data_IF_595713140360
#
_entry.id   IF_595713140360
#
_cell.length_a   1.000
_cell.length_b   1.000
_cell.length_c   1.000
_cell.angle_alpha   90.00
_cell.angle_beta   90.00
_cell.angle_gamma   90.00
#
_symmetry.space_group_name_H-M   'P 1'
#
loop_
_entity.id
_entity.type
_entity.pdbx_description
1 polymer ?
#
# COMPACT_ATOMS: atom_id res chain seq x y z
N UNK A 1 33.38 -16.17 -58.29
CA UNK A 1 34.72 -16.11 -57.39
C UNK A 1 34.62 -14.71 -56.36
N UNK A 2 34.32 -15.06 -54.95
CA UNK A 2 34.52 -14.13 -54.03
C UNK A 2 33.61 -12.97 -53.64
N UNK A 3 32.68 -13.23 -52.55
CA UNK A 3 32.15 -12.54 -51.48
C UNK A 3 31.90 -11.32 -51.39
N UNK A 4 30.50 -11.02 -50.85
CA UNK A 4 31.05 -10.40 -49.64
C UNK A 4 29.66 -10.44 -48.87
N UNK A 5 29.16 -10.90 -48.24
CA UNK A 5 28.24 -11.04 -46.94
C UNK A 5 28.75 -10.00 -45.87
N UNK A 6 27.60 -8.80 -46.28
CA UNK A 6 27.78 -7.58 -44.84
C UNK A 6 26.59 -7.88 -43.94
N UNK A 7 27.48 -8.70 -42.76
CA UNK A 7 26.15 -9.28 -41.91
C UNK A 7 26.30 -8.11 -41.03
N UNK A 8 25.21 -7.16 -41.03
CA UNK A 8 24.79 -5.76 -40.11
C UNK A 8 24.43 -6.14 -38.80
N UNK A 9 25.55 -6.35 -37.74
CA UNK A 9 25.18 -6.72 -36.90
C UNK A 9 24.49 -5.62 -35.85
N UNK A 10 23.14 -5.76 -35.64
CA UNK A 10 22.51 -4.71 -35.22
C UNK A 10 22.90 -5.39 -33.55
N UNK A 11 23.99 -4.15 -32.94
CA UNK A 11 24.34 -3.53 -31.79
C UNK A 11 22.94 -2.72 -31.41
N UNK A 12 21.90 -2.86 -30.92
CA UNK A 12 21.09 -2.23 -30.63
C UNK A 12 21.32 -1.86 -28.90
N UNK A 13 22.72 -1.00 -28.79
CA UNK A 13 22.79 -0.27 -27.79
C UNK A 13 21.60 0.65 -27.55
N UNK A 14 20.10 0.19 -26.58
CA UNK A 14 19.55 0.67 -26.19
C UNK A 14 20.04 2.10 -25.12
N UNK A 15 19.53 3.61 -25.84
CA UNK A 15 20.02 4.65 -25.03
C UNK A 15 19.48 4.77 -24.00
N UNK A 16 20.19 4.82 -23.03
CA UNK A 16 19.68 5.06 -21.36
C UNK A 16 19.47 6.34 -21.59
N UNK A 17 18.34 6.79 -20.90
CA UNK A 17 17.05 8.32 -20.99
C UNK A 17 16.86 8.47 -19.59
N UNK A 18 17.22 9.84 -19.32
CA UNK A 18 16.77 10.67 -18.28
C UNK A 18 15.19 10.79 -18.04
N UNK A 19 15.07 10.40 -17.11
CA UNK A 19 13.55 10.75 -16.64
C UNK A 19 13.02 12.33 -16.70
N UNK A 20 11.80 12.61 -17.28
CA UNK A 20 11.58 14.01 -17.77
C UNK A 20 11.51 15.06 -16.46
N UNK A 21 10.87 13.88 -15.37
CA UNK A 21 10.07 14.96 -14.47
C UNK A 21 11.01 14.03 -12.68
N UNK A 22 11.84 12.90 -12.87
CA UNK A 22 12.45 12.49 -11.94
C UNK A 22 14.25 12.45 -11.88
N UNK A 23 14.47 12.84 -12.67
CA UNK A 23 16.09 13.43 -12.90
C UNK A 23 16.42 14.79 -12.25
N UNK A 24 16.23 14.96 -10.48
CA UNK A 24 16.24 15.54 -9.64
C UNK A 24 17.83 15.92 -10.04
N UNK A 25 17.85 17.23 -10.06
CA UNK A 25 19.90 18.06 -9.88
C UNK A 25 20.29 17.12 -8.28
N UNK A 26 19.59 17.36 -7.08
CA UNK A 26 19.86 17.71 -5.91
C UNK A 26 20.21 16.08 -5.32
N UNK A 27 19.15 15.32 -6.19
CA UNK A 27 19.25 13.99 -5.75
C UNK A 27 20.31 13.70 -5.85
N UNK A 28 20.50 12.46 -4.56
CA UNK A 28 21.71 11.60 -4.36
C UNK A 28 21.52 9.91 -4.37
N UNK A 29 20.88 9.75 -5.11
CA UNK A 29 20.47 8.06 -5.55
C UNK A 29 19.79 8.14 -7.02
N UNK A 30 20.38 7.04 -7.64
CA UNK A 30 20.30 6.98 -8.82
C UNK A 30 19.52 5.67 -9.34
N UNK A 31 18.11 5.25 -9.89
CA UNK A 31 17.22 3.94 -10.36
C UNK A 31 17.66 4.29 -11.75
N UNK A 32 18.30 2.67 -12.22
CA UNK A 32 17.97 2.35 -13.61
C UNK A 32 16.72 1.07 -13.60
N UNK A 33 15.59 1.70 -14.17
CA UNK A 33 14.15 1.07 -14.45
C UNK A 33 13.62 0.93 -16.43
N UNK A 34 14.04 -0.25 -16.44
CA UNK A 34 13.96 -0.47 -18.07
C UNK A 34 15.03 0.46 -18.98
N UNK A 35 14.89 1.54 -19.81
CA UNK A 35 16.26 1.88 -20.09
C UNK A 35 15.93 3.39 -19.79
N UNK A 36 15.44 3.71 -18.44
CA UNK A 36 15.08 5.28 -18.16
C UNK A 36 15.72 5.43 -16.30
N UNK A 37 16.93 6.29 -16.56
CA UNK A 37 17.41 6.67 -15.08
C UNK A 37 16.72 7.78 -14.79
N UNK A 38 16.80 7.41 -13.30
CA UNK A 38 15.42 8.34 -12.02
C UNK A 38 16.69 8.96 -11.15
N UNK A 39 16.64 10.48 -10.80
CA UNK A 39 17.29 10.80 -9.86
C UNK A 39 17.03 11.34 -8.88
N UNK A 40 16.59 10.79 -7.67
CA UNK A 40 16.12 11.27 -6.72
C UNK A 40 16.81 10.93 -4.87
N UNK A 41 16.01 11.49 -4.28
CA UNK A 41 16.77 11.54 -2.86
C UNK A 41 16.77 10.07 -1.89
N UNK A 42 17.33 9.55 -1.64
CA UNK A 42 17.46 8.31 -1.04
C UNK A 42 16.65 8.32 0.33
N UNK A 43 17.10 9.51 0.89
CA UNK A 43 16.28 9.29 1.98
C UNK A 43 14.72 9.20 2.09
N UNK A 44 13.75 9.18 1.15
CA UNK A 44 12.37 9.00 1.20
C UNK A 44 12.61 7.23 1.26
N UNK A 45 13.34 6.72 0.37
CA UNK A 45 13.49 5.17 0.45
C UNK A 45 13.68 4.45 1.88
N UNK A 46 14.80 5.06 2.29
CA UNK A 46 15.48 4.80 3.65
C UNK A 46 14.66 4.99 4.99
N UNK A 47 14.05 6.13 4.79
CA UNK A 47 12.74 6.10 5.93
C UNK A 47 11.87 5.15 5.64
N UNK A 48 10.74 5.14 4.30
CA UNK A 48 10.01 4.42 4.60
C UNK A 48 10.23 2.88 4.40
N UNK A 49 11.14 2.43 3.85
CA UNK A 49 11.14 0.92 3.31
C UNK A 49 12.82 0.24 4.30
N UNK A 50 12.70 -0.72 4.82
CA UNK A 50 13.46 -1.35 5.41
C UNK A 50 13.96 -2.15 4.35
N UNK A 51 13.04 -3.01 3.05
CA UNK A 51 13.62 -3.35 2.13
C UNK A 51 14.99 -2.53 1.54
N UNK A 52 14.67 -1.25 1.28
CA UNK A 52 15.73 0.03 0.66
C UNK A 52 17.16 -0.33 1.52
N UNK A 53 16.72 -0.04 3.22
CA UNK A 53 17.75 0.63 3.49
C UNK A 53 18.40 -1.06 3.86
N UNK A 54 18.30 -2.14 3.81
CA UNK A 54 19.16 -2.99 3.86
C UNK A 54 20.26 -3.48 2.67
N UNK A 55 19.59 -3.26 1.09
CA UNK A 55 20.18 -3.31 -0.11
C UNK A 55 20.89 -2.02 -0.11
N UNK A 56 20.98 -0.64 0.38
CA UNK A 56 21.97 0.01 0.26
C UNK A 56 22.74 -0.07 1.30
N UNK A 57 23.24 -0.75 2.36
CA UNK A 57 23.82 -1.17 3.28
C UNK A 57 24.80 -2.12 2.24
N UNK A 58 24.15 -3.20 1.93
CA UNK A 58 24.75 -4.50 1.38
C UNK A 58 25.78 -3.62 -0.29
N UNK A 59 24.95 -2.81 -0.57
CA UNK A 59 26.10 -2.01 -2.02
C UNK A 59 25.99 -1.04 -1.84
N UNK A 60 26.91 -0.38 -1.05
CA UNK A 60 26.86 1.48 -0.39
C UNK A 60 27.35 2.45 -2.23
N UNK A 61 28.09 1.52 -2.96
CA UNK A 61 28.79 2.33 -4.29
C UNK A 61 27.23 2.07 -5.44
N UNK A 62 26.34 1.20 -5.01
CA UNK A 62 24.95 0.90 -5.99
C UNK A 62 24.16 2.34 -5.92
N UNK A 63 23.81 3.34 -7.15
CA UNK A 63 23.09 4.13 -7.65
C UNK A 63 23.82 5.51 -6.86
N UNK A 64 25.20 5.72 -6.94
CA UNK A 64 26.06 6.27 -6.48
C UNK A 64 26.11 7.73 -7.90
N UNK A 65 25.99 7.04 -9.23
CA UNK A 65 26.05 7.84 -10.52
C UNK A 65 25.39 6.63 -11.63
N UNK A 66 24.92 7.55 -12.84
CA UNK A 66 24.62 7.02 -14.01
C UNK A 66 25.20 6.51 -14.28
N UNK A 67 26.50 5.73 -14.33
CA UNK A 67 27.01 4.77 -14.80
C UNK A 67 26.96 3.22 -13.53
N UNK A 68 26.86 3.65 -12.21
CA UNK A 68 26.48 2.49 -10.96
C UNK A 68 24.89 2.37 -10.84
N UNK A 69 24.10 2.68 -12.01
CA UNK A 69 22.66 3.28 -10.88
C UNK A 69 22.14 2.04 -10.50
N UNK A 70 20.91 2.05 -9.71
CA UNK A 70 20.27 0.82 -8.84
C UNK A 70 19.63 -0.03 -9.89
N UNK A 71 19.68 -1.08 -10.09
CA UNK A 71 18.72 -1.61 -11.06
C UNK A 71 17.59 -2.05 -10.32
N UNK A 72 16.57 -1.66 -10.93
CA UNK A 72 15.06 -2.59 -10.54
C UNK A 72 14.82 -3.05 -11.74
N UNK A 73 14.50 -4.73 -11.52
CA UNK A 73 14.15 -5.81 -12.91
C UNK A 73 12.55 -5.35 -12.47
N UNK A 74 12.00 -5.99 -13.84
CA UNK A 74 10.63 -6.54 -13.52
C UNK A 74 9.73 -5.33 -13.09
N UNK A 75 9.94 -3.92 -13.77
CA UNK A 75 8.94 -2.71 -13.46
C UNK A 75 9.14 -1.78 -14.74
N UNK A 76 7.98 -1.17 -15.62
CA UNK A 76 7.75 -0.79 -16.08
C UNK A 76 8.45 0.74 -15.42
N UNK A 77 9.08 1.72 -16.61
CA UNK A 77 9.86 3.10 -15.74
C UNK A 77 8.35 3.79 -15.68
N UNK A 78 7.14 3.49 -16.19
CA UNK A 78 5.73 4.56 -15.83
C UNK A 78 5.28 3.96 -14.46
N UNK A 79 5.31 2.38 -14.37
CA UNK A 79 5.18 2.27 -12.46
C UNK A 79 5.76 2.98 -11.61
N UNK A 80 7.28 2.39 -11.89
CA UNK A 80 8.24 3.58 -10.84
C UNK A 80 7.90 4.79 -10.90
N UNK A 81 7.68 5.13 -11.91
CA UNK A 81 7.03 7.03 -11.73
C UNK A 81 5.32 7.65 -10.99
N UNK A 82 4.79 6.17 -10.90
CA UNK A 82 3.77 6.76 -10.43
C UNK A 82 4.14 6.45 -8.74
N UNK A 83 5.02 5.30 -8.51
CA UNK A 83 5.09 5.31 -6.97
C UNK A 83 5.76 6.62 -6.38
N UNK A 84 6.82 7.12 -7.64
CA UNK A 84 7.71 8.49 -6.98
C UNK A 84 6.54 10.01 -6.78
N UNK A 85 5.74 9.35 -7.54
CA UNK A 85 4.51 10.62 -7.64
C UNK A 85 3.88 10.67 -6.20
N UNK A 86 3.57 9.62 -5.33
CA UNK A 86 3.43 9.79 -4.13
C UNK A 86 4.26 10.69 -3.07
N UNK A 87 5.79 10.86 -3.22
CA UNK A 87 6.67 11.55 -2.36
C UNK A 87 6.87 13.33 -2.92
N UNK A 88 6.76 13.07 -4.44
CA UNK A 88 6.79 14.49 -5.20
C UNK A 88 5.77 15.16 -6.07
N UNK A 89 4.75 14.75 -5.89
CA UNK A 89 3.33 15.26 -5.76
C UNK A 89 3.24 16.59 -4.96
N UNK A 90 2.91 17.81 -5.55
CA UNK A 90 2.66 19.13 -5.19
C UNK A 90 1.52 18.99 -4.24
N UNK A 91 1.53 18.73 -2.35
CA UNK A 91 0.52 18.49 -1.66
C UNK A 91 -0.61 18.95 -1.60
N UNK A 92 -1.37 19.07 -3.26
CA UNK A 92 -2.92 20.24 -3.05
C UNK A 92 -3.66 19.21 -4.38
N UNK A 93 -2.83 18.38 -4.81
CA UNK A 93 -3.72 17.26 -5.34
C UNK A 93 -3.11 15.43 -5.39
N UNK A 94 -3.30 15.30 -4.30
CA UNK A 94 -3.51 13.66 -3.74
C UNK A 94 -4.96 13.33 -4.21
N UNK A 95 -5.85 13.82 -4.85
CA UNK A 95 -6.93 13.31 -4.82
C UNK A 95 -7.08 12.95 -6.65
N UNK A 96 -7.65 11.78 -7.37
CA UNK A 96 -8.37 11.86 -8.62
C UNK A 96 -7.33 10.99 -9.79
N UNK A 97 -6.82 10.15 -8.90
CA UNK A 97 -6.25 9.43 -9.35
C UNK A 97 -6.83 8.10 -9.36
N UNK A 98 -6.69 7.25 -11.21
CA UNK A 98 -7.68 6.47 -11.31
C UNK A 98 -7.49 5.15 -10.45
N UNK A 99 -8.00 3.68 -10.85
CA UNK A 99 -8.14 2.48 -9.78
C UNK A 99 -6.62 2.08 -10.09
N UNK A 100 -6.14 2.31 -11.17
CA UNK A 100 -5.34 1.38 -11.69
C UNK A 100 -3.49 1.86 -11.49
N UNK A 101 -3.55 3.45 -10.97
CA UNK A 101 -2.86 4.01 -10.52
C UNK A 101 -2.35 3.55 -9.06
N UNK A 102 -3.26 3.50 -8.04
CA UNK A 102 -3.28 2.81 -7.04
C UNK A 102 -2.76 1.45 -6.91
N UNK A 103 -3.48 0.43 -7.45
CA UNK A 103 -3.26 -0.80 -7.25
C UNK A 103 -1.73 -1.08 -8.05
N UNK A 104 -1.00 -0.10 -9.00
CA UNK A 104 0.50 -0.36 -9.70
C UNK A 104 1.42 0.25 -7.77
N UNK A 105 0.77 1.00 -7.50
CA UNK A 105 1.23 1.87 -5.51
C UNK A 105 1.14 0.72 -5.06
N UNK A 106 -0.05 -0.05 -4.29
CA UNK A 106 0.09 -0.88 -3.53
C UNK A 106 1.05 -2.02 -4.42
N UNK A 107 0.72 -2.36 -5.27
CA UNK A 107 1.88 -3.66 -5.71
C UNK A 107 3.44 -3.32 -5.27
N UNK A 108 3.78 -1.94 -5.65
CA UNK A 108 5.07 -1.73 -5.66
C UNK A 108 5.51 -1.62 -3.95
N UNK A 109 4.68 -0.78 -3.48
CA UNK A 109 4.77 -0.39 -1.69
C UNK A 109 4.93 -1.59 -1.22
N UNK A 110 3.77 -3.46 -1.10
CA UNK A 110 3.85 -4.41 -0.84
C UNK A 110 5.22 -5.07 -1.09
N UNK A 111 5.72 -4.73 -2.48
CA UNK A 111 7.26 -5.52 -2.83
C UNK A 111 8.40 -5.22 -2.37
N UNK A 112 8.12 -3.82 -2.31
CA UNK A 112 9.24 -3.13 -1.57
C UNK A 112 8.90 -2.80 -0.26
N UNK A 113 8.17 -3.40 0.52
CA UNK A 113 7.87 -2.92 2.27
C UNK A 113 8.07 -1.28 2.32
N UNK A 114 7.30 -0.67 1.68
CA UNK A 114 6.39 0.43 2.41
C UNK A 114 5.57 0.42 2.98
N UNK A 115 4.99 0.10 3.94
CA UNK A 115 4.13 0.20 5.19
C UNK A 115 3.02 1.12 4.99
N UNK A 116 3.60 2.38 5.06
CA UNK A 116 2.61 3.65 4.97
C UNK A 116 2.03 3.99 3.90
N UNK A 117 2.96 3.68 2.86
CA UNK A 117 2.54 4.20 1.22
C UNK A 117 1.97 2.86 0.94
N UNK A 118 1.86 1.44 1.33
CA UNK A 118 0.84 0.44 1.27
C UNK A 118 -0.87 1.20 1.88
N UNK A 119 -0.75 1.48 3.09
CA UNK A 119 -1.82 2.01 3.82
C UNK A 119 -2.71 3.17 3.11
N UNK A 120 -1.80 3.93 2.61
CA UNK A 120 -2.41 5.00 1.76
C UNK A 120 -2.88 4.41 0.40
N UNK A 121 -2.68 3.61 -0.42
CA UNK A 121 -2.93 3.02 -1.68
C UNK A 121 -4.31 2.03 -1.24
N UNK A 122 -3.92 1.60 -0.20
CA UNK A 122 -5.78 0.71 0.49
C UNK A 122 -6.55 1.79 0.80
N UNK A 123 -6.22 2.77 1.68
CA UNK A 123 -7.28 3.95 1.93
C UNK A 123 -8.00 4.62 0.65
N UNK A 124 -7.25 4.86 -0.33
CA UNK A 124 -7.71 5.35 -1.65
C UNK A 124 -8.51 4.40 -2.51
N UNK A 125 -8.06 3.26 -2.32
CA UNK A 125 -8.36 2.08 -3.23
C UNK A 125 -10.22 1.70 -2.24
N UNK A 126 -10.27 2.24 -0.72
CA UNK A 126 -11.62 2.07 -0.38
C UNK A 126 -12.43 3.03 -1.13
N UNK A 127 -11.77 4.62 -1.46
CA UNK A 127 -13.03 5.08 -1.76
C UNK A 127 -13.31 4.98 -3.00
N UNK A 128 -12.64 4.39 -4.17
CA UNK A 128 -12.80 3.90 -5.91
C UNK A 128 -13.96 2.90 -5.72
N UNK A 129 -14.63 3.07 -6.48
CA UNK A 129 -16.07 2.37 -6.98
C UNK A 129 -14.24 1.13 -8.21
N UNK A 130 -14.74 -0.08 -7.57
CA UNK A 130 -14.30 -1.80 -7.65
C UNK A 130 -14.72 -2.37 -7.95
N UNK A 131 -14.62 -3.67 -9.01
CA UNK A 131 -15.86 -5.02 -8.83
C UNK A 131 -15.66 -5.70 -7.49
N UNK A 132 -16.12 -5.67 -7.06
CA UNK A 132 -16.45 -7.06 -5.38
C UNK A 132 -15.50 -7.85 -5.97
N UNK A 133 -15.28 -8.49 -6.72
CA UNK A 133 -14.17 -9.55 -6.98
C UNK A 133 -13.24 -9.21 -7.36
N UNK A 134 -12.98 -8.57 -8.56
CA UNK A 134 -11.68 -7.86 -8.44
C UNK A 134 -10.63 -7.66 -7.22
N UNK A 135 -11.90 -6.88 -6.19
CA UNK A 135 -11.48 -6.08 -4.86
C UNK A 135 -10.79 -7.25 -3.55
N UNK A 136 -11.80 -8.47 -3.44
CA UNK A 136 -11.41 -9.43 -2.81
C UNK A 136 -10.12 -10.13 -3.52
N UNK A 137 -9.74 -10.42 -5.13
CA UNK A 137 -9.03 -11.01 -5.05
C UNK A 137 -7.68 -9.90 -4.67
N UNK A 138 -7.45 -8.55 -5.25
CA UNK A 138 -6.81 -7.71 -5.26
C UNK A 138 -6.29 -7.71 -3.13
N UNK A 139 -6.87 -8.05 -2.69
CA UNK A 139 -6.78 -7.34 -1.03
C UNK A 139 -6.25 -8.94 -0.71
N UNK A 140 -6.65 -9.99 -0.97
CA UNK A 140 -6.09 -11.50 -0.54
C UNK A 140 -4.46 -11.35 -1.33
N UNK A 141 -4.70 -11.03 -2.38
CA UNK A 141 -2.84 -10.74 -3.01
C UNK A 141 -2.12 -10.06 -2.48
N UNK A 142 -2.68 -9.00 -1.73
CA UNK A 142 -1.57 -8.11 -1.16
C UNK A 142 -1.58 -8.04 0.76
N UNK A 143 -2.66 -9.72 1.20
CA UNK A 143 -2.54 -9.72 2.35
C UNK A 143 -3.04 -8.06 3.21
N UNK A 144 -3.92 -7.81 2.53
CA UNK A 144 -4.72 -6.31 2.96
C UNK A 144 -6.32 -7.13 4.42
N UNK A 145 -5.93 -6.49 5.26
CA UNK A 145 -7.21 -6.87 6.41
C UNK A 145 -8.50 -7.23 5.62
N UNK A 146 -9.22 -8.39 5.88
CA UNK A 146 -10.19 -8.72 5.29
C UNK A 146 -11.10 -7.95 5.99
N UNK A 147 -11.50 -7.26 7.30
CA UNK A 147 -12.58 -6.76 7.87
C UNK A 147 -12.74 -5.07 6.59
N UNK A 148 -12.24 -4.99 5.79
CA UNK A 148 -12.06 -3.88 5.08
C UNK A 148 -13.25 -4.56 3.79
N UNK A 149 -13.20 -5.60 3.58
CA UNK A 149 -13.98 -6.49 2.61
C UNK A 149 -15.42 -6.67 2.94
N UNK A 150 -15.95 -6.34 4.16
CA UNK A 150 -17.25 -6.72 4.56
C UNK A 150 -18.19 -5.82 3.25
N UNK A 151 -18.43 -4.58 3.00
CA UNK A 151 -18.90 -4.03 1.90
C UNK A 151 -19.11 -4.51 0.66
N UNK A 152 -17.96 -5.11 0.13
CA UNK A 152 -18.00 -5.88 -1.17
C UNK A 152 -18.56 -7.60 -1.14
N UNK A 153 -18.36 -8.45 0.15
CA UNK A 153 -19.08 -8.76 0.57
C UNK A 153 -20.47 -9.14 0.50
N UNK A 154 -20.86 -8.25 1.31
CA UNK A 154 -22.86 -7.80 1.01
C UNK A 154 -22.76 -7.66 -0.24
N UNK A 155 -21.92 -6.93 -1.51
CA UNK A 155 -22.66 -6.23 -2.49
C UNK A 155 -23.08 -7.88 -3.15
N UNK A 156 -21.53 -9.11 -2.93
CA UNK A 156 -22.01 -10.38 -3.68
C UNK A 156 -23.29 -11.33 -3.19
N UNK A 157 -23.42 -11.20 -1.79
CA UNK A 157 -24.45 -12.02 -1.32
C UNK A 157 -25.53 -10.82 -1.43
N UNK A 158 -25.77 -10.23 -1.21
CA UNK A 158 -27.23 -9.26 -1.86
C UNK A 158 -27.21 -9.39 -3.77
N UNK A 159 -26.60 -9.58 -4.36
CA UNK A 159 -26.79 -9.84 -5.69
C UNK A 159 -27.92 -10.69 -6.15
N UNK A 160 -28.89 -10.88 -7.24
CA UNK A 160 -29.65 -11.72 -7.60
C UNK A 160 -28.82 -12.61 -8.35
N UNK A 161 -28.24 -12.42 -9.09
CA UNK A 161 -27.39 -13.75 -9.80
C UNK A 161 -26.38 -14.45 -9.09
N UNK A 162 -26.20 -16.08 -9.46
CA UNK A 162 -25.27 -16.68 -8.44
C UNK A 162 -23.79 -16.24 -8.49
N UNK A 163 -23.20 -16.79 -8.08
CA UNK A 163 -21.59 -16.85 -8.42
C UNK A 163 -21.71 -17.64 -10.26
N UNK A 164 -20.84 -16.34 -10.87
CA UNK A 164 -20.68 -17.60 -12.45
C UNK A 164 -19.31 -18.22 -12.00
N UNK A 165 -19.05 -19.29 -12.92
CA UNK A 165 -17.70 -20.30 -13.13
C UNK A 165 -16.67 -19.63 -12.76
N UNK A 166 -16.66 -18.22 -13.95
CA UNK A 166 -15.38 -17.69 -14.06
C UNK A 166 -14.81 -16.64 -13.13
N UNK A 167 -15.88 -16.39 -12.12
CA UNK A 167 -15.49 -15.40 -10.99
C UNK A 167 -15.21 -16.00 -9.73
N UNK A 168 -15.70 -17.69 -9.62
CA UNK A 168 -15.31 -18.36 -9.11
C UNK A 168 -14.15 -19.27 -9.46
N UNK A 169 -13.48 -19.20 -10.30
CA UNK A 169 -11.75 -19.82 -11.16
C UNK A 169 -11.16 -18.22 -10.40
N UNK A 170 -11.71 -16.78 -10.20
CA UNK A 170 -11.09 -15.75 -9.77
C UNK A 170 -10.36 -15.49 -8.04
N UNK A 171 -11.65 -16.28 -7.17
CA UNK A 171 -11.64 -16.12 -6.10
C UNK A 171 -11.28 -17.91 -5.50
N UNK A 172 -10.79 -17.67 -4.41
CA UNK A 172 -10.21 -19.08 -3.51
C UNK A 172 -11.31 -19.49 -3.32
N UNK A 173 -11.39 -20.98 -3.08
CA UNK A 173 -12.21 -21.74 -2.48
C UNK A 173 -12.77 -21.74 -1.79
N UNK A 174 -12.04 -21.64 -0.43
CA UNK A 174 -12.45 -20.67 0.63
C UNK A 174 -13.57 -19.73 1.19
N UNK A 175 -13.12 -18.57 -0.14
CA UNK A 175 -13.74 -17.49 -0.01
C UNK A 175 -15.51 -17.71 -0.81
N UNK A 176 -15.22 -18.50 -1.78
CA UNK A 176 -16.63 -18.77 -2.54
C UNK A 176 -17.46 -19.89 -1.55
N UNK A 177 -17.39 -20.98 -0.78
CA UNK A 177 -17.96 -21.47 -0.24
C UNK A 177 -17.98 -20.80 1.27
N UNK A 178 -17.16 -19.62 1.58
CA UNK A 178 -17.50 -18.86 2.31
C UNK A 178 -19.56 -17.70 2.16
N UNK A 179 -19.17 -17.60 0.93
CA UNK A 179 -19.90 -16.70 0.08
C UNK A 179 -21.54 -17.33 -0.11
N UNK A 180 -21.34 -18.69 -0.38
CA UNK A 180 -22.78 -19.81 -0.31
C UNK A 180 -22.88 -19.82 1.10
N UNK A 181 -22.10 -20.20 1.95
CA UNK A 181 -23.06 -20.08 3.49
C UNK A 181 -23.57 -19.05 3.67
N UNK A 182 -23.32 -17.94 3.75
CA UNK A 182 -23.36 -16.42 4.23
C UNK A 182 -24.59 -16.27 2.94
N UNK A 183 -24.88 -16.67 1.87
CA UNK A 183 -26.10 -16.44 0.92
C UNK A 183 -27.27 -17.46 1.75
N UNK A 184 -26.72 -18.72 1.82
CA UNK A 184 -27.88 -19.94 2.53
C UNK A 184 -28.60 -19.11 3.81
N UNK A 185 -27.42 -19.01 4.65
CA UNK A 185 -27.69 -18.02 6.11
C UNK A 185 -28.81 -17.19 5.98
N UNK A 186 -28.61 -15.98 5.00
CA UNK A 186 -29.31 -14.80 5.04
C UNK A 186 -30.71 -15.18 4.24
N UNK A 187 -30.75 -16.07 3.51
CA UNK A 187 -32.15 -16.57 2.98
C UNK A 187 -32.92 -17.32 4.40
N UNK A 188 -32.30 -18.32 4.80
CA UNK A 188 -32.93 -18.74 6.43
C UNK A 188 -33.57 -17.52 6.85
N UNK A 189 -32.91 -16.53 7.24
CA UNK A 189 -32.99 -16.07 8.20
C UNK A 189 -34.29 -14.80 7.87
N UNK A 190 -34.13 -14.89 6.53
CA UNK A 190 -35.38 -13.97 6.01
C UNK A 190 -36.48 -14.69 5.90
N UNK A 191 -36.77 -15.97 5.47
CA UNK A 191 -37.74 -17.19 5.48
C UNK A 191 -38.39 -16.75 6.91
N UNK A 192 -37.49 -17.00 8.20
CA UNK A 192 -38.17 -16.81 10.18
C UNK A 192 -38.89 -15.36 9.94
N UNK A 193 -38.66 -14.00 8.93
CA UNK A 193 -38.90 -13.03 9.36
C UNK A 193 -40.55 -12.91 8.10
N UNK A 194 -41.03 -14.09 7.74
CA UNK A 194 -42.28 -14.07 7.32
C UNK A 194 -42.36 -13.96 5.99
N UNK A 195 -41.18 -13.98 4.87
CA UNK A 195 -41.30 -13.24 3.76
C UNK A 195 -41.81 -15.33 2.81
N UNK A 196 -42.18 -15.15 2.02
CA UNK A 196 -43.17 -16.12 1.36
C UNK A 196 -41.98 -16.62 -0.13
N UNK A 197 -41.20 -15.96 -0.17
CA UNK A 197 -40.55 -16.17 -1.19
C UNK A 197 -38.57 -15.95 -1.04
N UNK A 198 -38.17 -16.06 0.14
CA UNK A 198 -36.94 -15.59 0.81
C UNK A 198 -35.71 -15.65 -0.46
N UNK A 199 -35.31 -14.34 -0.28
CA UNK A 199 -33.78 -14.60 -1.31
C UNK A 199 -32.80 -13.39 -0.38
N UNK A 200 -31.56 -13.60 -0.70
CA UNK A 200 -29.77 -13.49 0.26
C UNK A 200 -30.48 -11.93 0.48
N UNK A 201 -30.77 -10.95 -0.40
CA UNK A 201 -31.21 -9.34 -0.35
C UNK A 201 -32.06 -9.09 0.63
N UNK A 202 -32.88 -10.11 1.05
CA UNK A 202 -34.43 -9.73 1.70
C UNK A 202 -33.69 -9.75 3.30
N UNK A 203 -32.74 -10.07 3.98
CA UNK A 203 -31.89 -10.30 4.92
C UNK A 203 -31.88 -8.72 5.33
N UNK A 204 -31.93 -8.44 6.66
CA UNK A 204 -31.72 -7.34 6.84
C UNK A 204 -29.58 -6.82 7.24
N UNK A 205 -29.78 -5.82 7.08
CA UNK A 205 -28.12 -5.39 6.49
C UNK A 205 -26.94 -6.20 7.90
N UNK A 206 -28.01 -5.33 9.10
CA UNK A 206 -27.06 -5.81 10.16
C UNK A 206 -27.56 -7.16 10.38
N UNK A 207 -27.87 -7.91 10.47
CA UNK A 207 -28.28 -9.42 10.03
C UNK A 207 -26.65 -10.42 9.14
N UNK A 208 -26.44 -9.99 8.03
CA UNK A 208 -26.24 -10.29 6.83
C UNK A 208 -24.67 -9.62 7.70
N UNK A 209 -24.27 -8.33 8.52
CA UNK A 209 -22.95 -7.91 8.37
C UNK A 209 -22.63 -9.65 9.63
N UNK A 210 -23.66 -9.93 10.71
CA UNK A 210 -23.07 -10.58 11.63
C UNK A 210 -22.90 -12.06 11.17
N UNK A 211 -24.06 -12.19 10.29
CA UNK A 211 -23.54 -13.65 9.37
C UNK A 211 -21.76 -13.08 8.25
N UNK A 212 -21.53 -12.56 8.28
CA UNK A 212 -20.36 -12.01 7.57
C UNK A 212 -19.41 -12.31 8.27
N UNK A 213 -19.35 -11.48 9.57
CA UNK A 213 -18.24 -11.99 10.42
C UNK A 213 -17.80 -12.85 11.38
N UNK A 214 -18.88 -13.96 11.39
CA UNK A 214 -18.84 -14.95 12.10
C UNK A 214 -18.02 -15.78 10.84
N UNK A 215 -18.78 -16.50 9.55
CA UNK A 215 -17.97 -16.94 8.61
C UNK A 215 -16.79 -16.32 8.04
N UNK A 216 -16.39 -15.06 8.11
CA UNK A 216 -15.00 -14.80 7.53
C UNK A 216 -13.91 -14.58 8.94
N UNK A 217 -14.65 -14.56 9.91
CA UNK A 217 -13.71 -14.12 11.49
C UNK A 217 -13.58 -12.60 11.47
N UNK A 218 -13.84 -12.19 11.11
CA UNK A 218 -13.45 -10.56 10.86
C UNK A 218 -13.69 -9.91 11.83
N UNK A 219 -13.87 -10.00 12.84
CA UNK A 219 -13.59 -9.26 14.18
C UNK A 219 -12.52 -9.79 15.03
N UNK A 220 -11.76 -10.18 14.41
CA UNK A 220 -10.34 -11.00 15.24
C UNK A 220 -9.38 -9.54 15.24
N UNK A 221 -9.15 -9.13 14.38
CA UNK A 221 -8.05 -8.09 14.02
C UNK A 221 -7.89 -7.19 14.72
N UNK A 222 -8.97 -6.46 15.35
CA UNK A 222 -8.67 -5.30 16.51
C UNK A 222 -8.50 -5.66 17.18
N UNK A 223 -8.79 -7.22 18.07
CA UNK A 223 -8.23 -7.22 19.12
C UNK A 223 -7.35 -8.49 20.03
N UNK A 224 -6.80 -9.05 18.77
CA UNK A 224 -4.98 -9.18 18.47
C UNK A 224 -4.06 -8.24 18.90
N UNK A 225 -4.19 -7.13 17.82
CA UNK A 225 -3.36 -5.85 17.74
C UNK A 225 -3.57 -5.21 19.19
N UNK A 226 -4.67 -5.19 20.09
CA UNK A 226 -4.43 -4.51 21.52
C UNK A 226 -4.07 -5.53 22.49
N UNK A 227 -3.70 -6.66 22.58
CA UNK A 227 -3.27 -7.05 23.72
C UNK A 227 -1.54 -7.16 23.83
N UNK A 228 -0.70 -7.12 22.78
CA UNK A 228 0.72 -7.18 23.18
C UNK A 228 1.25 -5.77 23.29
N UNK A 229 0.49 -5.01 23.35
CA UNK A 229 1.54 -3.26 24.04
C UNK A 229 0.74 -2.90 25.02
N UNK A 230 1.37 -3.20 26.36
CA UNK A 230 0.25 -2.83 27.60
C UNK A 230 1.84 -2.83 28.74
N UNK A 231 2.81 -2.94 28.59
CA UNK A 231 3.81 -2.60 29.26
C UNK A 231 4.78 -1.37 29.16
N UNK A 232 4.10 -0.46 30.47
CA UNK A 232 4.52 1.37 30.02
C UNK A 232 6.39 0.61 30.39
N UNK A 233 7.37 1.53 29.75
CA UNK A 233 8.48 1.45 29.48
C UNK A 233 8.68 2.37 30.78
N UNK A 234 9.45 1.85 32.27
CA UNK A 234 9.53 3.07 33.29
C UNK A 234 11.26 3.46 32.50
N UNK A 235 11.03 4.36 32.31
CA UNK A 235 12.36 5.23 31.90
C UNK A 235 12.99 5.68 33.08
N UNK A 236 14.14 4.84 33.44
CA UNK A 236 14.94 5.47 34.69
C UNK A 236 15.37 6.79 34.90
N UNK A 237 15.01 7.95 35.85
CA UNK A 237 15.72 9.21 35.86
C UNK A 237 16.81 9.20 36.28
N UNK A 238 17.92 9.41 35.33
CA UNK A 238 18.89 9.65 35.81
C UNK A 238 19.16 10.55 36.70
N UNK A 239 19.63 11.09 37.88
CA UNK A 239 19.85 12.01 38.31
C UNK A 239 21.41 12.63 37.89
N UNK A 240 21.24 13.73 37.52
CA UNK A 240 22.07 14.16 37.45
C UNK A 240 23.32 15.13 38.33
N UNK A 241 24.48 14.98 38.90
CA UNK A 241 24.43 15.67 39.79
C UNK A 241 24.50 17.39 39.83
N UNK A 242 23.94 18.22 40.55
CA UNK A 242 24.32 19.06 40.80
C UNK A 242 25.86 20.32 40.71
N UNK A 243 25.81 20.92 39.70
CA UNK A 243 26.87 21.89 39.41
C UNK A 243 27.15 22.57 40.46
N UNK A 244 27.99 22.59 41.02
CA UNK A 244 28.47 23.86 42.09
C UNK A 244 28.37 24.67 41.19
N UNK A 245 28.45 26.41 42.40
CA UNK A 245 28.75 27.66 41.71
C UNK A 245 30.37 28.14 41.39
N UNK A 246 30.42 28.47 39.90
CA UNK A 246 31.67 29.40 40.24
C UNK A 246 30.98 29.63 38.60
N UNK A 247 30.96 31.07 37.89
CA UNK A 247 30.57 31.70 36.65
C UNK A 247 31.67 32.00 35.83
N UNK A 248 31.00 31.70 34.64
CA UNK A 248 31.66 32.18 33.76
C UNK A 248 30.97 32.27 32.63
N UNK A 249 30.43 33.57 32.18
CA UNK A 249 29.76 33.92 30.36
C UNK A 249 30.37 32.97 28.76
N UNK A 250 29.21 32.73 28.59
CA UNK A 250 29.07 33.48 27.13
C UNK A 250 28.53 32.23 26.13
N UNK A 251 27.56 32.60 25.74
CA UNK A 251 26.79 32.44 24.00
C UNK A 251 26.32 31.29 23.63
N UNK A 252 25.75 30.98 22.60
CA UNK A 252 24.84 30.92 21.66
C UNK A 252 24.10 29.97 21.77
N UNK A 253 22.21 30.49 21.67
CA UNK A 253 21.70 30.42 20.45
C UNK A 253 21.85 29.90 19.62
N UNK A 254 20.60 29.56 18.53
CA UNK A 254 19.14 29.20 18.56
C UNK A 254 18.68 27.79 18.17
N UNK A 255 17.46 27.66 18.34
CA UNK A 255 16.54 26.57 17.68
C UNK A 255 16.37 26.37 16.57
N UNK A 256 15.83 25.46 15.95
CA UNK A 256 14.61 25.14 15.37
C UNK A 256 13.51 23.77 15.90
N UNK A 257 12.56 24.27 16.08
CA UNK A 257 11.62 23.82 16.22
C UNK A 257 10.00 23.60 15.10
N UNK A 258 9.49 22.84 14.97
CA UNK A 258 8.43 22.73 14.12
C UNK A 258 8.66 21.62 13.04
N UNK A 259 8.75 20.81 11.84
CA UNK A 259 7.23 20.48 12.04
C UNK A 259 6.37 18.90 12.31
N UNK A 260 5.93 18.42 13.74
CA UNK A 260 5.59 17.31 13.86
C UNK A 260 3.93 17.84 14.51
N UNK A 261 3.01 17.67 13.07
CA UNK A 261 1.20 17.39 13.93
C UNK A 261 0.60 17.88 12.62
N UNK A 262 0.05 16.89 11.87
CA UNK A 262 -1.29 17.01 11.22
C UNK A 262 -1.61 15.46 10.65
N UNK A 263 -2.33 14.65 11.86
CA UNK A 263 -2.70 13.34 11.15
C UNK A 263 -3.60 13.56 11.85
N UNK A 264 -5.12 13.38 11.99
CA UNK A 264 -6.49 13.13 12.83
C UNK A 264 -7.12 14.71 13.40
N UNK A 265 -7.88 15.52 12.51
CA UNK A 265 -9.11 15.55 12.97
C UNK A 265 -9.86 15.70 11.91
N UNK A 266 -11.09 14.87 11.33
CA UNK A 266 -12.47 15.35 10.95
C UNK A 266 -13.50 14.42 11.18
N UNK A 267 -14.41 14.73 11.83
CA UNK A 267 -15.46 13.89 12.86
C UNK A 267 -16.33 14.81 13.87
N UNK A 268 -16.82 16.05 13.08
CA UNK A 268 -18.07 16.03 14.16
C UNK A 268 -18.95 17.05 13.46
N UNK A 269 -19.98 16.96 12.95
CA UNK A 269 -20.79 17.86 12.07
C UNK A 269 -22.47 17.51 13.00
N UNK A 270 -22.55 18.37 13.64
CA UNK A 270 -23.92 18.63 14.02
C UNK A 270 -23.96 20.37 14.79
#
# INVERSE_FOLDING_TARGET
>A
PVSAMANGSQNGVSRVLHHSEYYLKDGNITFLVENTLFRVHRHFFERESQFFIEEFTKAPQEGTSDTSAFRLDKITSADFAKLLWVWYSPMYRRFGKPKDHWLVILELSTRWLFPEMKQLAIDELQNLEMDPVEKIVTYDKYQVDKSLLVPAYKLLCKRTNRMSNEEGEQLKMPTVLGLQEVRERAIRSAAESGCTSPTSADAEDGVLEKILNEVFNLNTTNRQAAKSQGQPIIVPIINTPKPDANGATSKSFIASTLVSRCFRLSACIA
#
